data_IF_563397757835
#
_entry.id   IF_563397757835
#
_cell.length_a   1.000
_cell.length_b   1.000
_cell.length_c   1.000
_cell.angle_alpha   90.00
_cell.angle_beta   90.00
_cell.angle_gamma   90.00
#
_symmetry.space_group_name_H-M   'P 1'
#
loop_
_entity.id
_entity.type
_entity.pdbx_description
1 polymer ?
#
# COMPACT_ATOMS: atom_id res chain seq x y z
N UNK A 1 23.64 8.07 -13.79
CA UNK A 1 22.37 8.83 -13.05
C UNK A 1 21.63 7.60 -13.12
N UNK A 2 21.00 7.33 -11.21
CA UNK A 2 20.59 6.19 -11.25
C UNK A 2 19.27 6.26 -11.37
N UNK A 3 18.92 5.50 -12.24
CA UNK A 3 17.59 4.67 -12.84
C UNK A 3 16.72 4.52 -11.22
N UNK A 4 15.86 6.11 -11.26
CA UNK A 4 15.07 5.60 -10.03
C UNK A 4 13.51 5.25 -10.50
N UNK A 5 13.50 4.31 -9.94
CA UNK A 5 12.05 3.43 -10.70
C UNK A 5 11.03 4.22 -10.00
N UNK A 6 10.24 4.62 -11.36
CA UNK A 6 9.06 5.43 -11.31
C UNK A 6 7.54 4.69 -10.07
N UNK A 7 7.31 5.72 -9.37
CA UNK A 7 6.34 4.84 -7.84
C UNK A 7 4.87 5.30 -7.81
N UNK A 8 4.19 5.07 -7.63
CA UNK A 8 2.78 5.56 -7.19
C UNK A 8 2.73 5.62 -5.75
N UNK A 9 1.98 6.57 -4.98
CA UNK A 9 1.92 6.18 -3.30
C UNK A 9 0.16 6.18 -3.26
N UNK A 10 -0.24 5.38 -2.50
CA UNK A 10 -1.67 5.04 -2.23
C UNK A 10 -1.74 5.31 -0.83
N UNK A 11 -2.40 6.14 -0.19
CA UNK A 11 -2.84 6.15 1.35
C UNK A 11 -3.15 4.61 1.46
N UNK A 12 -2.50 4.21 2.66
CA UNK A 12 -2.86 3.01 3.47
C UNK A 12 -4.39 3.66 4.28
N UNK A 13 -5.59 2.67 3.89
CA UNK A 13 -7.00 3.12 4.65
C UNK A 13 -7.38 2.16 6.14
N UNK A 14 -7.28 2.53 7.02
CA UNK A 14 -7.28 2.28 8.41
C UNK A 14 -9.24 1.44 8.24
N UNK A 15 -10.06 1.95 7.75
CA UNK A 15 -11.24 1.44 7.44
C UNK A 15 -11.56 0.22 6.68
N UNK A 16 -10.30 -0.25 5.67
CA UNK A 16 -10.70 -1.42 4.93
C UNK A 16 -9.60 -2.47 5.40
N UNK A 17 -10.69 -3.52 5.72
CA UNK A 17 -10.25 -4.53 6.13
C UNK A 17 -8.72 -5.53 5.67
N UNK A 18 -9.03 -5.29 4.54
CA UNK A 18 -7.73 -5.96 3.39
C UNK A 18 -6.83 -4.96 3.09
N UNK A 19 -6.77 -4.23 3.12
CA UNK A 19 -5.24 -3.26 3.43
C UNK A 19 -4.59 -3.59 4.59
N UNK A 20 -5.59 -4.01 6.05
CA UNK A 20 -4.81 -4.07 7.35
C UNK A 20 -4.71 -5.30 7.03
N UNK A 21 -5.41 -6.39 6.91
CA UNK A 21 -4.58 -7.69 6.28
C UNK A 21 -3.31 -7.89 5.58
N UNK A 22 -3.29 -7.33 4.32
CA UNK A 22 -2.23 -7.25 3.54
C UNK A 22 -0.98 -6.42 4.04
N UNK A 23 -1.05 -5.12 4.95
CA UNK A 23 -0.14 -5.27 5.73
C UNK A 23 0.67 -6.01 7.02
N UNK A 24 -0.48 -6.46 7.59
CA UNK A 24 -0.22 -7.73 8.75
C UNK A 24 0.66 -8.94 7.61
N UNK A 25 -0.12 -9.46 6.75
CA UNK A 25 0.79 -10.18 6.21
C UNK A 25 2.06 -9.90 5.56
N UNK A 26 2.19 -8.89 4.89
CA UNK A 26 3.81 -8.21 4.58
C UNK A 26 4.50 -8.39 5.73
N UNK A 27 3.80 -7.96 7.06
CA UNK A 27 4.95 -7.74 8.12
C UNK A 27 5.77 -9.10 8.97
N UNK A 28 4.34 -9.97 9.06
CA UNK A 28 4.53 -11.44 9.31
C UNK A 28 5.58 -11.94 8.40
N UNK A 29 5.49 -11.86 7.01
CA UNK A 29 6.14 -12.78 5.77
C UNK A 29 7.98 -12.14 6.22
N UNK A 30 8.37 -10.79 6.46
CA UNK A 30 9.50 -9.71 6.72
C UNK A 30 9.74 -10.25 8.47
N UNK A 31 9.21 -10.46 9.13
CA UNK A 31 9.31 -10.97 10.53
C UNK A 31 9.61 -9.80 11.15
N UNK A 32 8.78 -8.57 10.92
CA UNK A 32 8.74 -7.14 11.42
C UNK A 32 7.82 -6.97 11.57
N UNK A 33 7.41 -6.44 13.44
CA UNK A 33 6.38 -5.41 13.79
C UNK A 33 5.10 -5.89 13.29
N UNK A 34 5.04 -6.92 13.11
CA UNK A 34 3.69 -7.85 12.65
C UNK A 34 2.47 -7.07 13.90
N UNK A 35 3.16 -7.15 15.18
CA UNK A 35 2.04 -6.98 16.18
C UNK A 35 1.95 -5.83 16.58
N UNK A 36 2.34 -4.23 15.99
CA UNK A 36 1.90 -3.33 15.65
C UNK A 36 1.27 -2.79 15.13
N UNK A 37 0.65 -3.62 14.01
CA UNK A 37 -0.07 -3.33 13.06
C UNK A 37 -1.87 -2.58 13.39
N UNK A 38 -1.98 -3.02 14.26
CA UNK A 38 -3.11 -2.91 15.21
C UNK A 38 -3.46 -1.50 15.76
N UNK A 39 -1.54 -1.30 16.61
CA UNK A 39 -1.85 0.00 17.13
C UNK A 39 -1.57 1.11 16.05
N UNK A 40 -0.55 0.79 14.93
CA UNK A 40 -0.89 1.96 13.51
C UNK A 40 -2.28 1.88 12.84
N UNK A 41 -3.07 0.97 13.05
CA UNK A 41 -4.70 1.38 12.57
C UNK A 41 -5.13 2.15 13.55
N UNK A 42 -5.01 2.14 14.94
CA UNK A 42 -5.62 3.13 15.93
C UNK A 42 -4.97 4.45 15.91
N UNK A 43 -3.82 4.50 15.17
CA UNK A 43 -3.14 5.86 15.41
C UNK A 43 -3.86 6.24 13.93
N UNK A 44 -3.52 5.91 13.32
CA UNK A 44 -4.15 6.27 12.12
C UNK A 44 -5.51 7.23 11.49
N UNK A 45 -6.68 6.09 12.61
CA UNK A 45 -7.71 6.60 13.06
C UNK A 45 -8.11 7.79 14.18
N UNK A 46 -7.25 8.20 14.74
CA UNK A 46 -6.88 9.12 15.30
C UNK A 46 -6.35 10.48 15.15
N UNK A 47 -5.97 9.98 13.70
CA UNK A 47 -4.92 11.47 13.43
C UNK A 47 -3.97 11.64 14.04
N UNK A 48 -3.23 10.33 14.42
CA UNK A 48 -2.10 10.87 15.01
C UNK A 48 -0.44 10.18 14.29
N UNK A 49 -1.44 9.22 13.05
CA UNK A 49 -0.19 8.90 11.98
C UNK A 49 -0.77 8.71 10.47
N UNK A 50 -0.46 8.45 9.48
CA UNK A 50 -0.30 8.35 8.37
C UNK A 50 0.88 7.28 7.43
N UNK A 51 0.26 6.27 6.64
CA UNK A 51 0.68 5.78 6.18
C UNK A 51 0.65 5.60 4.63
N UNK A 52 1.60 5.56 3.73
CA UNK A 52 1.25 5.04 2.37
C UNK A 52 1.68 3.89 2.04
N UNK A 53 1.28 2.74 0.70
CA UNK A 53 1.71 1.85 -0.02
C UNK A 53 2.66 2.73 -0.73
N UNK A 54 3.54 1.54 -1.63
CA UNK A 54 4.18 2.21 -2.47
C UNK A 54 4.15 1.25 -3.76
N UNK A 55 3.65 1.90 -4.96
CA UNK A 55 3.33 0.54 -5.68
C UNK A 55 4.35 1.07 -7.31
N UNK A 56 4.31 0.19 -7.82
CA UNK A 56 5.03 0.71 -8.95
C UNK A 56 4.10 1.29 -10.01
N UNK A 57 4.45 2.69 -10.80
CA UNK A 57 3.72 3.26 -11.59
C UNK A 57 3.39 2.81 -12.97
N UNK A 58 1.94 2.99 -13.33
CA UNK A 58 1.89 2.33 -14.73
C UNK A 58 2.21 3.04 -15.93
N UNK A 59 3.62 3.73 -16.26
CA UNK A 59 4.18 4.07 -17.02
C UNK A 59 5.43 3.73 -16.97
N UNK A 60 5.52 2.57 -15.95
CA UNK A 60 6.77 2.30 -15.58
C UNK A 60 7.24 1.02 -16.98
N UNK A 61 8.63 1.10 -17.41
CA UNK A 61 8.71 0.31 -18.78
C UNK A 61 8.84 -1.27 -18.33
N UNK A 62 9.20 -1.40 -17.11
CA UNK A 62 9.69 -2.83 -16.75
C UNK A 62 8.24 -3.41 -15.55
N UNK A 63 7.27 -2.57 -14.98
CA UNK A 63 6.74 -2.78 -14.44
C UNK A 63 5.68 -4.27 -14.43
N UNK A 64 5.48 -4.95 -15.58
CA UNK A 64 4.81 -6.08 -15.76
C UNK A 64 5.49 -7.43 -15.61
N UNK A 65 6.82 -7.33 -15.36
CA UNK A 65 8.33 -8.17 -15.35
C UNK A 65 8.39 -7.69 -13.84
N UNK A 66 8.45 -6.66 -13.05
CA UNK A 66 8.59 -7.06 -11.75
C UNK A 66 7.15 -7.27 -10.77
N UNK A 67 6.00 -6.95 -11.48
CA UNK A 67 4.88 -7.69 -11.13
C UNK A 67 5.09 -9.33 -11.01
N UNK A 68 5.39 -9.74 -11.69
CA UNK A 68 5.75 -11.18 -11.68
C UNK A 68 6.88 -11.85 -11.39
N UNK A 69 8.08 -11.17 -10.98
CA UNK A 69 8.53 -11.65 -10.33
C UNK A 69 8.30 -11.53 -8.34
N UNK A 70 7.36 -10.12 -8.17
CA UNK A 70 6.88 -10.06 -6.97
C UNK A 70 5.72 -11.01 -6.56
N UNK A 71 5.02 -11.09 -7.60
CA UNK A 71 3.45 -12.16 -7.09
C UNK A 71 4.19 -13.41 -7.25
N UNK A 72 5.10 -13.95 -7.90
CA UNK A 72 5.24 -15.37 -8.19
C UNK A 72 6.11 -15.51 -6.37
N UNK A 73 6.46 -14.77 -5.87
CA UNK A 73 7.43 -14.85 -4.69
C UNK A 73 6.19 -14.63 -3.62
N UNK A 74 5.48 -14.05 -3.53
CA UNK A 74 4.38 -13.64 -2.47
C UNK A 74 3.16 -13.58 -3.52
N UNK A 75 2.62 -14.91 -3.94
CA UNK A 75 1.35 -15.07 -3.88
C UNK A 75 0.11 -14.38 -3.45
N UNK A 76 0.17 -14.01 -2.29
CA UNK A 76 -1.01 -14.10 -1.14
C UNK A 76 -1.55 -12.61 -2.05
N UNK A 77 -0.19 -11.57 -2.52
CA UNK A 77 -0.50 -10.27 -2.81
C UNK A 77 -0.42 -9.95 -4.28
N UNK A 78 -0.71 -10.76 -5.23
CA UNK A 78 -1.41 -11.14 -6.66
C UNK A 78 -2.83 -10.05 -6.83
N UNK A 79 -3.70 -9.77 -5.64
CA UNK A 79 -4.79 -9.26 -5.83
C UNK A 79 -4.16 -7.52 -6.04
N UNK A 80 -5.05 -6.89 -6.41
CA UNK A 80 -4.74 -5.08 -7.20
C UNK A 80 -5.02 -4.37 -5.82
N UNK A 81 -3.93 -3.88 -5.41
CA UNK A 81 -3.96 -2.57 -4.56
C UNK A 81 -5.26 -1.52 -4.83
N UNK A 82 -6.25 -1.87 -4.77
CA UNK A 82 -7.20 -0.85 -4.64
C UNK A 82 -7.57 0.97 -3.71
N UNK A 83 -7.14 1.71 -4.47
CA UNK A 83 -7.49 3.24 -3.70
C UNK A 83 -9.13 3.15 -2.98
N UNK A 84 -8.98 3.00 -1.56
CA UNK A 84 -10.15 3.12 -0.83
C UNK A 84 -10.14 4.34 -0.08
N UNK A 85 -9.09 5.22 0.68
CA UNK A 85 -9.27 5.78 1.22
C UNK A 85 -10.28 7.12 0.83
N UNK A 86 -10.69 7.44 1.61
CA UNK A 86 -11.34 8.73 1.44
C UNK A 86 -10.70 10.80 2.16
N UNK A 87 -9.87 10.04 3.46
CA UNK A 87 -9.00 10.78 4.06
C UNK A 87 -8.03 10.45 4.09
N UNK A 88 -7.05 11.64 3.96
CA UNK A 88 -5.25 11.34 4.43
C UNK A 88 -5.44 12.44 5.81
N UNK A 89 -4.73 11.39 6.77
CA UNK A 89 -4.94 11.79 8.25
C UNK A 89 -5.86 12.68 8.50
N UNK A 90 -5.87 14.23 8.47
CA UNK A 90 -7.27 14.87 8.58
C UNK A 90 -7.54 15.49 7.64
N UNK A 91 -7.53 15.16 6.29
CA UNK A 91 -8.04 16.14 5.29
C UNK A 91 -8.81 15.32 4.36
N UNK A 92 -10.10 15.41 3.88
CA UNK A 92 -10.76 14.55 3.03
C UNK A 92 -9.33 14.67 1.66
N UNK A 93 -10.25 13.55 0.66
CA UNK A 93 -9.62 13.63 -0.58
C UNK A 93 -10.62 12.98 -1.57
N UNK A 94 -10.45 13.92 -2.64
CA UNK A 94 -11.19 12.98 -3.83
C UNK A 94 -10.45 11.75 -4.26
N UNK A 95 -11.24 10.35 -4.84
CA UNK A 95 -10.41 9.30 -4.81
C UNK A 95 -9.75 9.66 -6.27
N UNK A 96 -8.72 9.02 -6.22
CA UNK A 96 -8.00 8.98 -7.56
C UNK A 96 -8.58 7.41 -8.19
N UNK A 97 -9.54 7.65 -9.24
CA UNK A 97 -9.97 6.54 -9.83
C UNK A 97 -9.48 6.32 -11.11
N UNK A 98 -8.33 6.75 -11.37
CA UNK A 98 -7.44 6.74 -12.83
C UNK A 98 -6.00 6.13 -12.40
N UNK A 99 -5.28 4.95 -12.07
CA UNK A 99 -4.18 4.15 -12.67
C UNK A 99 -4.59 4.61 -14.18
N UNK A 100 -4.67 5.17 -15.10
CA UNK A 100 -4.49 5.14 -16.77
C UNK A 100 -3.78 6.00 -17.30
#
# INVERSE_FOLDING_TARGET
>A
MGVYEKITLVPWDPTNEAHFQRMYDQRVACGWRHEEVTEWKDKMLKGQKFLYWIILADDLERREDLLAIHTNQYPKEAEDLLDTANMVFNTSRERCYSYR
#
